data_IF_605705394503
#
_entry.id   IF_605705394503
#
_cell.length_a   1.000
_cell.length_b   1.000
_cell.length_c   1.000
_cell.angle_alpha   90.00
_cell.angle_beta   90.00
_cell.angle_gamma   90.00
#
_symmetry.space_group_name_H-M   'P 1'
#
loop_
_entity.id
_entity.type
_entity.pdbx_description
1 polymer ?
#
# COMPACT_ATOMS: atom_id res chain seq x y z
N UNK A 1 97.24 -131.08 39.35
CA UNK A 1 96.94 -130.33 40.40
C UNK A 1 96.84 -128.92 39.96
N UNK A 2 97.75 -128.36 38.98
CA UNK A 2 97.39 -126.95 38.60
C UNK A 2 95.95 -127.07 37.60
N UNK A 3 95.69 -128.32 37.05
CA UNK A 3 94.26 -127.86 36.02
C UNK A 3 92.91 -127.67 36.81
N UNK A 4 92.34 -128.06 37.87
CA UNK A 4 91.68 -127.85 38.77
C UNK A 4 91.61 -125.94 39.49
N UNK A 5 92.87 -125.46 39.49
CA UNK A 5 92.96 -124.55 39.66
C UNK A 5 92.78 -122.97 38.91
N UNK A 6 92.86 -123.25 38.01
CA UNK A 6 92.76 -122.40 36.69
C UNK A 6 91.35 -122.37 35.96
N UNK A 7 90.45 -123.75 36.07
CA UNK A 7 89.52 -124.12 36.12
C UNK A 7 88.55 -122.97 37.19
N UNK A 8 88.24 -123.40 38.20
CA UNK A 8 87.97 -122.25 39.48
C UNK A 8 88.62 -120.76 38.91
N UNK A 9 89.37 -120.40 38.76
CA UNK A 9 89.27 -118.83 38.24
C UNK A 9 88.72 -118.39 37.42
N UNK A 10 88.62 -119.53 36.13
CA UNK A 10 87.96 -118.73 34.82
C UNK A 10 86.46 -118.80 35.58
N UNK A 11 85.88 -119.58 36.37
CA UNK A 11 84.38 -119.64 36.69
C UNK A 11 84.19 -118.83 37.37
N UNK A 12 85.38 -117.82 38.43
CA UNK A 12 85.15 -117.08 39.56
C UNK A 12 84.80 -115.48 38.20
N UNK A 13 86.07 -115.55 37.17
CA UNK A 13 85.60 -114.87 36.52
C UNK A 13 84.03 -114.38 35.85
N UNK A 14 83.88 -115.72 35.34
CA UNK A 14 82.81 -115.28 34.47
C UNK A 14 81.56 -115.04 35.38
N UNK A 15 81.84 -115.93 36.36
CA UNK A 15 80.56 -115.24 37.68
C UNK A 15 80.28 -113.61 37.98
N UNK A 16 81.75 -113.02 38.13
CA UNK A 16 81.84 -111.63 38.09
C UNK A 16 81.30 -111.14 37.20
N UNK A 17 81.55 -111.23 35.94
CA UNK A 17 81.65 -110.47 34.64
C UNK A 17 79.39 -110.63 34.56
N UNK A 18 78.78 -111.97 34.55
CA UNK A 18 77.64 -111.49 34.97
C UNK A 18 76.84 -111.00 35.88
N UNK A 19 77.56 -111.14 36.79
CA UNK A 19 76.96 -110.36 38.10
C UNK A 19 77.09 -108.16 37.79
N UNK A 20 78.75 -108.58 37.30
CA UNK A 20 78.51 -107.04 36.83
C UNK A 20 77.64 -106.51 35.78
N UNK A 21 77.87 -107.36 34.57
CA UNK A 21 76.48 -107.13 33.31
C UNK A 21 75.30 -106.85 33.94
N UNK A 22 74.91 -107.84 34.74
CA UNK A 22 73.78 -107.86 35.55
C UNK A 22 73.53 -106.62 36.23
N UNK A 23 73.98 -106.06 37.18
CA UNK A 23 74.48 -105.20 37.94
C UNK A 23 74.16 -103.74 36.68
N UNK A 24 74.65 -103.77 35.70
CA UNK A 24 74.82 -102.62 34.90
C UNK A 24 73.72 -102.60 33.71
N UNK A 25 72.94 -103.43 33.53
CA UNK A 25 72.07 -103.38 32.77
C UNK A 25 70.95 -103.05 33.79
N UNK A 26 70.56 -103.72 34.63
CA UNK A 26 70.26 -103.32 35.94
C UNK A 26 69.98 -101.47 36.26
N UNK A 27 70.78 -100.86 36.35
CA UNK A 27 70.99 -99.51 36.17
C UNK A 27 70.81 -98.67 35.05
N UNK A 28 71.88 -98.91 33.71
CA UNK A 28 70.62 -98.63 32.61
C UNK A 28 69.56 -98.53 32.24
N UNK A 29 68.49 -99.85 32.91
CA UNK A 29 67.04 -100.02 32.34
C UNK A 29 66.42 -99.39 33.66
N UNK A 30 67.21 -98.96 34.82
CA UNK A 30 65.98 -98.71 36.15
C UNK A 30 66.51 -97.10 36.23
N UNK A 31 67.52 -96.56 35.79
CA UNK A 31 68.44 -94.97 36.09
C UNK A 31 68.16 -94.12 34.73
N UNK A 32 68.72 -94.53 33.68
CA UNK A 32 69.21 -94.38 32.41
C UNK A 32 67.57 -93.87 31.69
N UNK A 33 66.96 -95.24 31.27
CA UNK A 33 65.72 -95.01 30.89
C UNK A 33 64.30 -94.04 30.96
N UNK A 34 63.92 -93.93 32.23
CA UNK A 34 63.42 -93.27 32.91
C UNK A 34 64.03 -91.24 32.46
N UNK A 35 65.14 -91.67 33.03
CA UNK A 35 65.82 -89.76 32.29
C UNK A 35 65.77 -89.59 31.05
N UNK A 36 65.48 -90.35 30.02
CA UNK A 36 65.44 -90.00 28.72
C UNK A 36 64.10 -90.01 28.33
N UNK A 37 63.11 -90.68 29.00
CA UNK A 37 62.05 -90.51 28.65
C UNK A 37 61.44 -89.13 29.19
N UNK A 38 61.41 -88.64 30.11
CA UNK A 38 61.42 -87.09 31.18
C UNK A 38 62.16 -85.95 30.19
N UNK A 39 63.35 -86.08 29.72
CA UNK A 39 64.13 -85.38 29.00
C UNK A 39 63.27 -85.08 27.76
N UNK A 40 62.65 -86.81 26.77
CA UNK A 40 62.14 -86.63 25.58
C UNK A 40 60.50 -85.57 25.99
N UNK A 41 59.79 -85.58 27.10
CA UNK A 41 59.06 -84.75 27.36
C UNK A 41 58.70 -83.61 27.90
N UNK A 42 60.14 -83.31 28.42
CA UNK A 42 60.46 -82.07 27.99
C UNK A 42 60.63 -81.21 26.92
N UNK A 43 61.17 -81.34 26.13
CA UNK A 43 61.59 -81.55 24.87
C UNK A 43 60.34 -80.89 24.01
N UNK A 44 58.95 -81.83 24.03
CA UNK A 44 57.70 -81.79 23.66
C UNK A 44 56.97 -80.96 24.01
N UNK A 45 57.11 -80.88 25.48
CA UNK A 45 56.49 -79.64 26.17
C UNK A 45 56.82 -78.04 25.73
N UNK A 46 58.45 -78.05 25.09
CA UNK A 46 59.13 -76.84 25.03
C UNK A 46 58.20 -76.76 23.52
N UNK A 47 57.73 -77.26 22.93
CA UNK A 47 57.36 -77.47 21.69
C UNK A 47 55.89 -77.67 21.22
N UNK A 48 55.28 -76.72 22.49
CA UNK A 48 54.20 -76.90 22.76
C UNK A 48 53.45 -78.13 23.00
N UNK A 49 53.38 -79.28 22.69
CA UNK A 49 52.69 -80.48 22.81
C UNK A 49 52.48 -80.59 24.34
N UNK A 50 51.30 -80.03 25.03
CA UNK A 50 51.31 -80.48 26.19
C UNK A 50 50.15 -81.64 26.29
N UNK A 51 50.13 -82.45 25.58
CA UNK A 51 49.21 -83.32 25.78
C UNK A 51 50.34 -84.62 26.14
N UNK A 52 51.62 -84.68 26.29
CA UNK A 52 52.13 -85.53 26.98
C UNK A 52 51.93 -86.33 28.28
N UNK A 53 51.67 -87.38 28.49
CA UNK A 53 51.74 -88.02 30.00
C UNK A 53 53.30 -88.04 30.11
N UNK A 54 53.36 -87.46 31.33
CA UNK A 54 54.79 -87.07 31.75
C UNK A 54 54.71 -89.11 32.71
N UNK A 55 55.93 -89.69 32.63
CA UNK A 55 56.31 -90.81 32.71
C UNK A 55 56.54 -90.92 34.42
N UNK A 56 56.06 -92.31 35.16
CA UNK A 56 57.51 -92.69 35.81
C UNK A 56 57.00 -91.51 37.68
N UNK A 57 55.84 -91.16 37.35
CA UNK A 57 55.23 -90.11 38.55
C UNK A 57 55.13 -91.07 40.01
N UNK A 58 55.13 -92.05 39.97
CA UNK A 58 54.50 -93.30 41.01
C UNK A 58 55.54 -93.40 41.73
N UNK A 59 57.03 -92.92 41.41
CA UNK A 59 58.13 -93.27 42.13
C UNK A 59 58.47 -92.63 42.74
N UNK A 60 59.17 -93.19 44.43
CA UNK A 60 59.50 -92.56 45.34
C UNK A 60 61.12 -92.29 45.44
N UNK A 61 61.71 -92.22 44.55
CA UNK A 61 62.81 -91.72 44.03
C UNK A 61 63.08 -90.46 43.38
N UNK A 62 64.35 -89.85 43.20
CA UNK A 62 64.57 -88.78 42.72
C UNK A 62 64.13 -88.54 41.38
N UNK A 63 63.81 -89.39 41.04
CA UNK A 63 62.95 -89.96 39.09
C UNK A 63 61.85 -89.64 39.82
N UNK A 64 61.38 -90.08 40.25
CA UNK A 64 59.75 -89.62 40.86
C UNK A 64 59.64 -88.00 40.48
N UNK A 65 60.71 -87.34 41.73
CA UNK A 65 60.52 -86.23 42.14
C UNK A 65 60.99 -84.67 41.16
N UNK A 66 61.79 -85.89 39.76
CA UNK A 66 61.87 -84.90 38.54
C UNK A 66 60.37 -85.16 37.98
N UNK A 67 60.26 -85.82 38.05
CA UNK A 67 58.73 -86.26 37.61
C UNK A 67 57.58 -85.43 37.88
N UNK A 68 57.60 -85.47 38.73
CA UNK A 68 56.34 -84.08 39.47
C UNK A 68 56.51 -82.93 39.09
N UNK A 69 57.88 -82.73 39.25
CA UNK A 69 58.82 -81.39 38.74
C UNK A 69 57.86 -81.18 37.28
N UNK A 70 58.47 -82.28 36.41
CA UNK A 70 58.07 -81.54 35.04
C UNK A 70 56.24 -81.83 35.02
N UNK A 71 55.96 -82.16 35.57
CA UNK A 71 54.43 -82.21 35.48
C UNK A 71 53.57 -80.77 35.86
N UNK A 72 54.11 -80.65 37.05
CA UNK A 72 54.15 -79.17 37.69
C UNK A 72 54.36 -78.09 36.48
N UNK A 73 55.46 -78.49 35.75
CA UNK A 73 55.85 -77.49 34.56
C UNK A 73 54.68 -77.56 33.33
N UNK A 74 54.51 -79.12 33.22
CA UNK A 74 53.50 -78.68 32.55
C UNK A 74 52.10 -78.20 32.61
N UNK A 75 51.46 -78.42 33.73
CA UNK A 75 50.38 -77.51 34.13
C UNK A 75 50.78 -76.34 33.78
N UNK A 76 51.70 -75.92 34.82
CA UNK A 76 51.69 -74.34 34.22
C UNK A 76 52.18 -73.70 32.90
N UNK A 77 52.25 -74.55 31.84
CA UNK A 77 52.74 -74.48 30.84
C UNK A 77 51.05 -74.05 30.15
N UNK A 78 50.36 -75.27 30.35
CA UNK A 78 48.71 -75.36 29.76
C UNK A 78 47.75 -74.12 30.82
N UNK A 79 48.28 -73.76 32.20
CA UNK A 79 47.80 -72.67 32.54
C UNK A 79 47.95 -71.28 31.47
N UNK A 80 49.02 -71.62 31.68
CA UNK A 80 49.64 -69.85 30.71
C UNK A 80 49.11 -70.09 29.18
N UNK A 81 49.29 -70.83 28.61
CA UNK A 81 48.11 -70.98 27.30
C UNK A 81 47.02 -70.71 27.27
N UNK A 82 46.31 -70.95 28.32
CA UNK A 82 44.69 -70.94 28.46
C UNK A 82 44.35 -69.24 29.05
N UNK A 83 45.36 -68.79 29.79
CA UNK A 83 45.24 -67.20 30.27
C UNK A 83 45.82 -66.82 28.94
N UNK A 84 46.44 -66.86 28.23
CA UNK A 84 46.90 -65.77 26.95
C UNK A 84 46.10 -66.30 25.92
N UNK A 85 45.16 -67.06 26.06
CA UNK A 85 44.29 -67.33 25.00
C UNK A 85 42.73 -66.51 25.53
N UNK A 86 42.58 -66.50 27.03
CA UNK A 86 41.57 -65.34 27.57
C UNK A 86 42.28 -64.16 27.60
N UNK A 87 43.04 -63.78 27.78
CA UNK A 87 43.33 -62.47 27.89
C UNK A 87 43.71 -62.17 26.03
N UNK A 88 43.88 -62.53 25.16
CA UNK A 88 43.83 -62.35 23.71
C UNK A 88 42.01 -62.57 23.20
N UNK A 89 41.08 -63.26 24.19
CA UNK A 89 39.92 -63.12 24.02
C UNK A 89 38.93 -61.77 24.30
N UNK A 90 39.80 -61.24 25.46
CA UNK A 90 39.31 -60.52 26.72
C UNK A 90 39.86 -59.09 25.48
N UNK A 91 41.05 -59.02 25.28
CA UNK A 91 41.54 -57.72 24.65
C UNK A 91 40.64 -57.83 23.29
N UNK A 92 40.44 -58.68 22.15
CA UNK A 92 39.53 -59.17 21.45
C UNK A 92 38.29 -58.09 21.54
N UNK A 93 37.21 -58.71 22.56
CA UNK A 93 36.22 -58.54 22.77
C UNK A 93 36.18 -57.02 23.38
N UNK A 94 36.97 -56.53 24.29
CA UNK A 94 37.02 -55.16 25.02
C UNK A 94 37.34 -54.06 23.46
N UNK A 95 37.84 -54.11 22.69
CA UNK A 95 38.62 -53.94 21.30
C UNK A 95 37.39 -53.81 20.41
N UNK A 96 36.38 -54.48 20.60
CA UNK A 96 35.07 -54.82 19.43
C UNK A 96 34.37 -53.96 20.46
N UNK A 97 34.00 -54.10 21.65
CA UNK A 97 32.99 -53.36 22.29
C UNK A 97 33.23 -52.33 22.04
N UNK A 98 34.45 -51.25 22.42
CA UNK A 98 35.00 -50.05 22.05
C UNK A 98 34.93 -49.08 20.90
N UNK A 99 34.75 -49.98 19.71
CA UNK A 99 34.58 -49.59 18.60
C UNK A 99 33.15 -50.10 18.02
N UNK A 100 32.37 -50.56 19.29
CA UNK A 100 30.95 -50.88 18.71
C UNK A 100 30.46 -49.40 19.67
N UNK A 101 30.85 -48.99 20.47
CA UNK A 101 30.60 -47.75 21.56
C UNK A 101 30.48 -46.30 20.75
N UNK A 102 32.03 -46.41 19.92
CA UNK A 102 32.12 -45.22 19.20
C UNK A 102 31.23 -45.27 17.91
N UNK A 103 30.87 -46.65 17.08
CA UNK A 103 30.27 -46.19 16.04
C UNK A 103 28.72 -45.65 16.49
N UNK A 104 28.37 -46.44 17.79
CA UNK A 104 27.25 -45.74 18.33
C UNK A 104 26.85 -44.60 18.55
N UNK A 105 28.45 -44.16 19.21
CA UNK A 105 28.47 -42.57 19.80
C UNK A 105 28.15 -41.73 18.22
N UNK A 106 28.85 -41.84 17.40
CA UNK A 106 28.88 -41.79 16.01
C UNK A 106 27.69 -41.74 15.18
N UNK A 107 26.73 -42.35 15.18
CA UNK A 107 25.67 -42.67 14.82
C UNK A 107 24.44 -41.27 15.75
N UNK A 108 24.50 -41.51 16.95
CA UNK A 108 23.50 -40.75 17.48
C UNK A 108 24.06 -38.93 17.35
N UNK A 109 25.70 -39.12 17.22
CA UNK A 109 26.09 -37.57 16.64
C UNK A 109 25.27 -36.88 15.58
N UNK A 110 26.07 -37.90 14.56
CA UNK A 110 25.43 -37.73 13.02
C UNK A 110 23.45 -37.60 13.34
N UNK A 111 22.93 -38.02 13.83
CA UNK A 111 21.29 -38.20 13.47
C UNK A 111 21.15 -36.42 14.69
N UNK A 112 21.99 -35.83 15.74
CA UNK A 112 21.19 -35.29 16.70
C UNK A 112 22.02 -33.76 15.94
N UNK A 113 23.15 -33.72 15.18
CA UNK A 113 23.90 -32.36 14.50
C UNK A 113 23.34 -32.61 13.02
N UNK A 114 23.15 -33.53 12.33
CA UNK A 114 22.29 -33.80 11.01
C UNK A 114 20.99 -33.21 11.25
N UNK A 115 20.72 -33.03 12.04
CA UNK A 115 19.08 -32.64 12.11
C UNK A 115 19.33 -31.30 12.51
N UNK A 116 19.83 -30.15 13.07
CA UNK A 116 20.17 -29.66 13.33
C UNK A 116 20.39 -28.50 11.87
N UNK A 117 21.62 -28.98 11.36
CA UNK A 117 22.10 -28.59 10.29
C UNK A 117 20.86 -28.42 8.85
N UNK A 118 20.08 -29.55 9.53
CA UNK A 118 19.30 -29.52 8.09
C UNK A 118 18.25 -28.63 8.23
N UNK A 119 17.66 -28.09 10.16
CA UNK A 119 16.34 -27.30 10.51
C UNK A 119 17.23 -25.80 9.96
N UNK A 120 18.83 -25.95 9.96
CA UNK A 120 19.04 -24.42 9.97
C UNK A 120 19.54 -23.95 8.42
N UNK A 121 19.48 -25.10 7.71
CA UNK A 121 19.38 -25.17 6.33
C UNK A 121 17.49 -24.62 5.72
N UNK A 122 17.03 -25.28 6.21
CA UNK A 122 15.11 -25.22 5.64
C UNK A 122 15.25 -23.38 5.98
N UNK A 123 15.55 -23.42 7.21
CA UNK A 123 15.02 -21.88 8.08
C UNK A 123 16.63 -20.48 6.92
N UNK A 124 17.13 -20.97 6.54
CA UNK A 124 18.02 -20.28 5.60
C UNK A 124 17.09 -20.10 4.05
N UNK A 125 16.76 -21.09 3.65
CA UNK A 125 16.20 -20.88 2.44
C UNK A 125 15.00 -20.45 2.70
N UNK A 126 14.10 -20.21 3.50
CA UNK A 126 12.56 -19.56 3.96
C UNK A 126 12.83 -18.08 4.24
N UNK A 127 14.31 -17.77 4.55
CA UNK A 127 14.56 -16.47 4.97
C UNK A 127 14.81 -16.07 3.62
N UNK A 128 15.60 -16.92 2.45
CA UNK A 128 16.13 -16.06 1.66
C UNK A 128 14.59 -15.85 0.41
N UNK A 129 13.76 -16.79 -0.01
CA UNK A 129 12.76 -16.69 -0.05
C UNK A 129 11.99 -15.53 0.09
N UNK A 130 11.42 -15.52 1.97
CA UNK A 130 11.07 -14.15 2.37
C UNK A 130 11.49 -12.94 1.91
N UNK A 131 12.79 -12.76 2.03
CA UNK A 131 13.92 -11.39 1.57
C UNK A 131 13.58 -11.29 -0.13
N UNK A 132 13.17 -12.28 -0.65
CA UNK A 132 13.16 -12.04 -1.56
C UNK A 132 11.74 -11.28 -2.46
N UNK A 133 10.65 -11.49 -1.50
CA UNK A 133 9.09 -11.46 -1.64
C UNK A 133 9.67 -9.61 -1.15
N UNK A 134 10.37 -9.56 -0.21
CA UNK A 134 10.55 -8.20 0.77
C UNK A 134 10.79 -7.36 -0.30
N UNK A 135 11.88 -7.36 -0.90
CA UNK A 135 12.94 -6.68 -2.65
C UNK A 135 11.64 -6.46 -3.22
N UNK A 136 11.04 -7.24 -3.70
CA UNK A 136 9.75 -7.37 -4.86
C UNK A 136 8.62 -6.12 -4.71
N UNK A 137 8.14 -6.19 -3.13
CA UNK A 137 7.30 -5.50 -2.54
C UNK A 137 7.70 -4.19 -2.56
N UNK A 138 9.04 -4.05 -1.95
CA UNK A 138 9.69 -2.40 -1.79
C UNK A 138 9.88 -1.84 -3.08
N UNK A 139 10.25 -2.53 -4.45
CA UNK A 139 10.51 -2.16 -5.59
C UNK A 139 9.11 -1.36 -6.10
N UNK A 140 7.91 -2.80 -5.72
CA UNK A 140 6.33 -2.30 -6.40
C UNK A 140 5.89 -1.12 -5.20
N UNK A 141 6.62 -1.22 -4.46
CA UNK A 141 5.66 0.56 -3.68
C UNK A 141 6.51 1.67 -3.94
N UNK A 142 7.43 1.32 -4.20
CA UNK A 142 8.33 2.95 -4.57
C UNK A 142 7.26 3.38 -6.21
N UNK A 143 7.68 1.90 -6.92
CA UNK A 143 7.04 2.39 -8.38
C UNK A 143 5.70 3.05 -8.14
N UNK A 144 4.91 2.74 -7.48
CA UNK A 144 3.31 3.27 -6.81
C UNK A 144 3.33 4.55 -6.19
N UNK A 145 4.59 4.71 -5.57
CA UNK A 145 4.50 6.11 -4.73
C UNK A 145 5.28 6.43 -5.42
N UNK A 146 5.94 6.72 -7.11
CA UNK A 146 6.16 7.27 -7.90
C UNK A 146 5.13 7.96 -8.45
N UNK A 147 3.72 6.94 -9.00
CA UNK A 147 2.73 7.23 -9.42
C UNK A 147 1.87 8.13 -8.89
N UNK A 148 1.55 7.65 -7.83
CA UNK A 148 1.05 9.01 -6.37
C UNK A 148 1.24 10.01 -6.60
N UNK A 149 2.29 10.52 -6.50
CA UNK A 149 3.27 11.38 -6.45
C UNK A 149 2.80 12.38 -7.68
N UNK A 150 2.95 11.92 -8.55
CA UNK A 150 2.89 12.68 -9.63
C UNK A 150 1.41 12.41 -10.11
N UNK A 151 0.33 11.79 -9.75
CA UNK A 151 -1.13 11.77 -9.35
C UNK A 151 -1.60 12.84 -8.81
N UNK A 152 -0.90 13.74 -7.82
CA UNK A 152 -1.14 14.53 -6.41
C UNK A 152 -0.67 15.94 -7.08
N UNK A 153 0.57 15.71 -7.53
CA UNK A 153 0.74 16.82 -8.24
C UNK A 153 -0.04 17.55 -9.56
N UNK A 154 -0.62 16.29 -10.47
CA UNK A 154 -1.00 16.61 -11.30
C UNK A 154 -2.51 17.66 -10.62
N UNK A 155 -3.04 17.07 -9.51
CA UNK A 155 -4.32 17.49 -8.86
C UNK A 155 -4.64 18.57 -8.63
N UNK A 156 -2.91 18.71 -7.41
CA UNK A 156 -2.58 20.19 -7.37
C UNK A 156 -2.83 21.18 -7.96
N UNK A 157 -1.84 20.67 -9.02
CA UNK A 157 -2.38 21.94 -10.54
C UNK A 157 -3.64 22.09 -11.10
N UNK A 158 -4.19 20.75 -11.13
CA UNK A 158 -5.84 21.42 -11.30
C UNK A 158 -6.73 21.98 -10.62
N UNK A 159 -6.45 22.17 -9.09
CA UNK A 159 -7.27 22.55 -7.53
C UNK A 159 -6.51 24.32 -8.02
N UNK A 160 -5.28 24.44 -8.28
CA UNK A 160 -4.91 25.97 -8.36
C UNK A 160 -5.53 26.72 -9.52
N UNK A 161 -5.70 25.66 -11.26
CA UNK A 161 -6.63 26.06 -11.95
C UNK A 161 -7.88 26.59 -11.86
N UNK A 162 -8.84 25.57 -10.78
CA UNK A 162 -10.16 26.01 -10.38
C UNK A 162 -10.13 27.11 -9.52
N UNK A 163 -8.76 27.41 -8.55
CA UNK A 163 -8.93 28.54 -7.92
C UNK A 163 -9.09 29.77 -8.73
N UNK A 164 -8.08 29.77 -9.75
CA UNK A 164 -8.24 30.63 -10.52
C UNK A 164 -9.57 31.32 -11.07
N UNK A 165 -10.22 30.24 -12.08
CA UNK A 165 -11.46 30.21 -12.35
C UNK A 165 -12.67 30.75 -10.73
N UNK A 166 -12.69 30.46 -9.79
CA UNK A 166 -13.64 30.96 -8.75
C UNK A 166 -12.97 32.03 -8.52
N UNK A 167 -11.99 32.68 -8.60
CA UNK A 167 -11.45 34.38 -8.24
C UNK A 167 -12.09 35.06 -9.31
N UNK A 168 -11.90 34.72 -10.49
CA UNK A 168 -12.56 35.29 -11.60
C UNK A 168 -14.21 35.43 -11.58
N UNK A 169 -14.68 34.23 -11.36
CA UNK A 169 -16.29 34.19 -11.21
C UNK A 169 -16.66 34.96 -10.34
N UNK A 170 -16.09 35.06 -9.10
CA UNK A 170 -16.06 36.20 -7.66
C UNK A 170 -15.77 37.46 -8.38
N UNK A 171 -14.82 37.99 -8.73
CA UNK A 171 -14.70 39.70 -9.52
C UNK A 171 -16.06 39.82 -10.85
N UNK A 172 -16.50 38.82 -11.75
CA UNK A 172 -17.48 38.76 -12.35
C UNK A 172 -19.52 38.83 -11.50
N UNK A 173 -19.28 38.43 -10.55
CA UNK A 173 -20.56 38.11 -9.81
C UNK A 173 -20.71 39.77 -8.87
N UNK A 174 -19.11 40.38 -8.85
CA UNK A 174 -19.02 41.58 -8.35
C UNK A 174 -19.21 42.40 -9.00
N UNK A 175 -18.84 42.16 -10.19
CA UNK A 175 -19.66 43.46 -11.46
C UNK A 175 -20.64 43.26 -11.96
N UNK A 176 -21.47 42.19 -12.22
CA UNK A 176 -23.20 42.18 -12.31
C UNK A 176 -23.75 42.62 -10.79
N UNK A 177 -23.12 42.24 -9.75
CA UNK A 177 -23.99 42.93 -8.55
C UNK A 177 -23.66 44.35 -8.83
N UNK A 178 -22.28 45.40 -9.15
CA UNK A 178 -22.79 46.66 -9.52
C UNK A 178 -24.03 46.84 -10.86
N UNK A 179 -23.67 46.29 -11.51
CA UNK A 179 -24.50 46.52 -12.89
C UNK A 179 -25.79 46.74 -12.68
N UNK A 180 -26.12 45.44 -11.70
CA UNK A 180 -27.85 45.25 -11.19
C UNK A 180 -28.38 46.44 -10.63
N UNK A 181 -27.47 46.99 -9.46
CA UNK A 181 -27.87 47.91 -9.04
C UNK A 181 -28.04 49.56 -9.44
N UNK A 182 -26.87 49.64 -10.26
CA UNK A 182 -27.00 50.68 -11.39
C UNK A 182 -28.37 50.36 -12.44
N UNK A 183 -29.19 49.40 -13.08
CA UNK A 183 -30.00 49.40 -13.66
C UNK A 183 -31.24 49.42 -12.75
N UNK A 184 -31.35 49.59 -11.60
CA UNK A 184 -32.49 49.25 -10.05
C UNK A 184 -32.51 50.47 -10.07
N UNK A 185 -31.53 51.94 -10.34
CA UNK A 185 -31.38 53.03 -10.06
C UNK A 185 -31.87 53.78 -11.03
N UNK A 186 -31.79 53.39 -12.51
CA UNK A 186 -32.03 53.88 -13.44
C UNK A 186 -33.30 53.07 -13.75
N UNK A 187 -33.90 52.45 -13.35
CA UNK A 187 -35.73 52.26 -13.63
C UNK A 187 -36.35 53.01 -12.83
N UNK A 188 -35.71 53.50 -11.37
CA UNK A 188 -36.40 54.33 -10.28
C UNK A 188 -36.79 55.80 -11.28
N UNK A 189 -35.22 56.21 -11.33
CA UNK A 189 -35.11 57.06 -12.03
C UNK A 189 -36.26 57.55 -13.15
N UNK A 190 -36.37 56.74 -14.22
CA UNK A 190 -37.56 56.58 -15.14
C UNK A 190 -38.73 56.84 -14.79
N UNK A 191 -38.90 55.65 -13.66
CA UNK A 191 -40.59 56.09 -13.14
C UNK A 191 -40.78 57.21 -12.56
N UNK A 192 -39.51 57.94 -12.02
CA UNK A 192 -40.03 59.69 -11.49
C UNK A 192 -40.05 60.03 -12.57
N UNK A 193 -39.41 60.31 -13.61
CA UNK A 193 -39.71 61.07 -14.60
C UNK A 193 -41.07 61.00 -15.77
N UNK A 194 -41.42 59.09 -15.64
CA UNK A 194 -42.67 59.04 -16.59
C UNK A 194 -43.76 59.79 -15.35
N UNK A 195 -43.72 59.68 -14.25
CA UNK A 195 -44.95 60.44 -13.01
C UNK A 195 -44.88 61.92 -13.56
N UNK A 196 -43.65 62.53 -13.88
CA UNK A 196 -43.49 63.82 -13.98
C UNK A 196 -43.93 64.56 -15.29
N UNK A 197 -43.77 63.65 -15.96
CA UNK A 197 -44.52 63.87 -17.66
C UNK A 197 -45.73 63.35 -18.05
N UNK A 198 -46.44 62.63 -16.68
CA UNK A 198 -47.77 62.14 -16.87
C UNK A 198 -48.30 63.79 -16.13
N UNK A 199 -47.75 64.05 -14.92
CA UNK A 199 -48.30 65.18 -14.31
C UNK A 199 -48.69 66.66 -15.45
N UNK A 200 -47.33 67.04 -16.29
CA UNK A 200 -47.48 68.06 -17.00
C UNK A 200 -48.36 67.37 -18.44
N UNK A 201 -48.50 66.40 -18.67
CA UNK A 201 -49.57 66.03 -19.58
C UNK A 201 -50.97 66.57 -19.20
N UNK A 202 -51.27 66.30 -17.76
CA UNK A 202 -52.71 66.08 -17.23
C UNK A 202 -52.73 67.92 -17.06
N UNK A 203 -51.66 68.92 -16.73
CA UNK A 203 -51.76 69.96 -16.88
C UNK A 203 -52.25 70.32 -18.43
N UNK A 204 -51.60 70.06 -19.10
CA UNK A 204 -52.16 70.39 -20.81
C UNK A 204 -53.15 69.81 -21.07
N UNK A 205 -53.79 68.63 -20.50
CA UNK A 205 -55.01 68.35 -21.17
C UNK A 205 -56.22 69.54 -20.08
N UNK A 206 -56.04 69.68 -19.46
CA UNK A 206 -56.96 70.57 -18.31
C UNK A 206 -57.07 72.11 -18.69
N UNK A 207 -55.75 72.57 -19.68
CA UNK A 207 -55.73 73.53 -20.35
C UNK A 207 -56.30 73.67 -21.64
N UNK A 208 -55.95 72.77 -22.40
CA UNK A 208 -57.22 72.39 -23.31
C UNK A 208 -58.37 72.49 -23.78
N UNK A 209 -58.81 71.66 -22.09
CA UNK A 209 -60.41 71.78 -22.00
C UNK A 209 -61.00 73.43 -21.87
N UNK A 210 -60.34 74.16 -20.71
CA UNK A 210 -60.69 75.57 -20.34
C UNK A 210 -60.46 75.93 -22.05
N UNK A 211 -59.65 76.19 -22.78
CA UNK A 211 -59.58 76.72 -24.46
C UNK A 211 -60.93 76.11 -24.88
N UNK A 212 -61.17 74.39 -24.81
CA UNK A 212 -62.42 74.57 -25.46
C UNK A 212 -63.55 74.83 -25.51
N UNK A 213 -63.63 75.23 -23.64
CA UNK A 213 -64.95 75.77 -22.94
C UNK A 213 -65.00 77.28 -23.65
N UNK A 214 -64.29 77.55 -23.49
CA UNK A 214 -63.94 78.99 -24.22
C UNK A 214 -64.42 79.26 -25.49
N UNK A 215 -63.95 78.58 -26.83
CA UNK A 215 -64.37 78.30 -28.18
C UNK A 215 -65.81 78.48 -27.76
N UNK A 216 -66.50 77.43 -27.02
CA UNK A 216 -67.48 77.23 -27.02
C UNK A 216 -68.70 78.25 -26.88
N UNK A 217 -68.08 79.35 -25.88
CA UNK A 217 -68.20 80.52 -25.82
C UNK A 217 -68.81 81.46 -26.90
N UNK A 218 -67.21 81.52 -27.47
CA UNK A 218 -67.30 82.46 -28.89
C UNK A 218 -68.09 81.61 -29.88
N UNK A 219 -68.61 80.80 -29.65
CA UNK A 219 -69.10 80.19 -31.00
C UNK A 219 -70.87 80.44 -30.78
N UNK A 220 -71.19 80.20 -29.40
CA UNK A 220 -72.14 80.96 -29.07
C UNK A 220 -72.31 82.52 -29.08
N UNK A 221 -71.72 82.82 -28.93
CA UNK A 221 -71.57 84.82 -28.88
C UNK A 221 -71.57 85.58 -30.36
N UNK A 222 -70.89 84.52 -31.56
CA UNK A 222 -71.24 84.61 -33.05
C UNK A 222 -72.54 84.10 -33.55
N UNK A 223 -72.61 83.15 -32.80
CA UNK A 223 -74.18 82.31 -33.29
C UNK A 223 -75.38 84.09 -33.16
N UNK A 224 -75.53 84.20 -31.35
CA UNK A 224 -76.35 85.08 -31.81
C UNK A 224 -76.07 86.90 -31.95
N UNK A 225 -74.50 87.24 -32.53
CA UNK A 225 -74.65 88.37 -33.16
C UNK A 225 -74.70 88.08 -34.32
N UNK A 226 -74.90 86.85 -35.27
CA UNK A 226 -75.29 86.74 -36.35
C UNK A 226 -77.05 86.56 -36.62
N UNK A 227 -77.70 86.56 -35.14
CA UNK A 227 -79.55 86.70 -35.54
C UNK A 227 -79.28 87.99 -35.31
N UNK A 228 -78.78 88.64 -33.81
CA UNK A 228 -78.92 90.28 -33.95
C UNK A 228 -78.58 90.66 -35.30
N UNK A 229 -77.91 90.64 -36.04
CA UNK A 229 -77.51 91.32 -37.27
C UNK A 229 -78.71 90.85 -38.53
N UNK A 230 -79.23 89.81 -38.62
CA UNK A 230 -80.39 89.39 -38.83
C UNK A 230 -81.00 90.22 -39.14
N UNK A 231 -81.50 90.46 -37.55
CA UNK A 231 -82.87 91.20 -37.17
C UNK A 231 -82.84 92.61 -37.70
N UNK A 232 -81.36 93.35 -37.23
CA UNK A 232 -80.85 94.71 -38.44
C UNK A 232 -81.18 94.72 -39.03
N UNK A 233 -80.63 93.70 -40.29
CA UNK A 233 -81.09 93.96 -41.92
C UNK A 233 -82.56 93.37 -42.26
N UNK A 234 -83.82 92.74 -41.43
CA UNK A 234 -84.63 92.66 -41.60
C UNK A 234 -85.11 94.18 -41.18
N UNK A 235 -85.13 95.18 -40.28
CA UNK A 235 -85.73 96.75 -39.61
C UNK A 235 -84.88 97.39 -40.80
N UNK A 236 -84.05 97.18 -41.78
CA UNK A 236 -83.38 98.26 -42.16
C UNK A 236 -83.89 97.94 -43.52
N UNK A 237 -84.31 96.92 -44.03
CA UNK A 237 -85.00 96.86 -45.19
C UNK A 237 -86.73 96.94 -45.10
N UNK A 238 -87.07 97.48 -43.31
CA UNK A 238 -88.39 97.83 -43.19
C UNK A 238 -88.40 99.25 -43.59
N UNK A 239 -87.73 99.75 -43.43
CA UNK A 239 -87.30 101.29 -43.34
C UNK A 239 -87.16 101.69 -44.73
N UNK A 240 -86.80 101.01 -46.00
CA UNK A 240 -86.80 101.41 -46.91
C UNK A 240 -85.37 102.09 -47.52
N UNK A 241 -85.27 103.40 -48.10
CA UNK A 241 -84.70 104.15 -48.60
C UNK A 241 -83.79 104.54 -47.72
N UNK A 242 -84.22 105.21 -46.54
CA UNK A 242 -83.29 105.65 -45.01
C UNK A 242 -83.09 104.83 -44.48
N UNK A 243 -83.05 103.42 -44.96
CA UNK A 243 -82.25 102.18 -44.22
C UNK A 243 -81.13 101.44 -44.74
N UNK A 244 -80.83 102.21 -46.25
CA UNK A 244 -79.87 101.50 -46.87
C UNK A 244 -78.19 101.47 -46.16
N UNK A 245 -77.88 102.36 -45.50
CA UNK A 245 -77.11 102.97 -44.73
C UNK A 245 -76.87 101.73 -43.35
N UNK A 246 -77.71 101.69 -42.49
CA UNK A 246 -77.68 100.76 -41.55
C UNK A 246 -77.96 98.90 -42.16
N UNK A 247 -78.89 98.45 -43.35
CA UNK A 247 -78.47 97.79 -44.30
C UNK A 247 -76.98 96.53 -44.45
N UNK A 248 -76.50 97.94 -45.06
CA UNK A 248 -74.53 97.54 -45.34
C UNK A 248 -73.82 97.18 -44.29
N UNK A 249 -74.15 97.99 -42.73
CA UNK A 249 -73.32 97.69 -41.67
C UNK A 249 -74.24 96.08 -41.49
N UNK A 250 -75.41 95.92 -40.87
CA UNK A 250 -76.00 94.82 -40.83
C UNK A 250 -75.40 93.69 -40.95
N UNK A 251 -75.65 93.28 -43.03
CA UNK A 251 -75.12 92.47 -43.84
C UNK A 251 -73.51 92.51 -43.31
N UNK A 252 -72.67 93.33 -43.39
CA UNK A 252 -70.90 93.23 -42.67
C UNK A 252 -71.30 92.63 -41.47
N UNK A 253 -71.68 92.77 -40.30
CA UNK A 253 -71.77 92.58 -38.82
C UNK A 253 -72.54 90.82 -39.08
N UNK A 254 -73.04 90.44 -40.09
CA UNK A 254 -73.79 89.44 -40.47
C UNK A 254 -72.29 88.26 -41.16
N UNK A 255 -71.91 88.66 -42.18
CA UNK A 255 -70.31 88.10 -42.86
C UNK A 255 -69.37 88.22 -41.50
N UNK A 256 -69.02 88.61 -40.99
CA UNK A 256 -68.39 88.80 -39.79
C UNK A 256 -68.46 87.72 -38.95
N UNK A 257 -69.81 87.84 -38.17
CA UNK A 257 -70.42 86.61 -37.23
C UNK A 257 -69.92 85.17 -38.14
N UNK A 258 -70.25 85.10 -39.23
CA UNK A 258 -70.30 84.15 -39.93
C UNK A 258 -69.14 83.39 -40.29
N UNK A 259 -67.94 84.27 -40.61
CA UNK A 259 -66.32 84.40 -40.86
C UNK A 259 -66.37 83.40 -39.45
N UNK A 260 -66.30 84.42 -37.81
CA UNK A 260 -66.26 84.15 -36.54
C UNK A 260 -66.71 82.54 -36.37
N UNK A 261 -67.95 81.99 -36.70
CA UNK A 261 -68.45 80.91 -36.11
C UNK A 261 -67.35 79.75 -37.44
N UNK A 262 -67.30 79.80 -38.29
CA UNK A 262 -66.71 79.09 -39.15
C UNK A 262 -65.33 79.02 -38.34
N UNK A 263 -64.31 80.10 -37.98
CA UNK A 263 -63.18 80.14 -37.70
C UNK A 263 -63.17 79.29 -36.52
N UNK A 264 -64.07 79.26 -35.34
CA UNK A 264 -64.01 79.05 -33.92
C UNK A 264 -64.52 77.59 -34.36
N UNK A 265 -65.35 77.04 -35.35
CA UNK A 265 -65.49 75.97 -35.49
C UNK A 265 -64.25 74.77 -36.00
N UNK A 266 -63.02 75.59 -36.66
CA UNK A 266 -61.89 75.09 -37.10
C UNK A 266 -61.18 74.83 -35.51
N UNK A 267 -61.41 76.21 -35.06
CA UNK A 267 -60.28 75.90 -33.78
C UNK A 267 -60.72 74.69 -32.88
N UNK A 268 -62.37 74.74 -32.59
CA UNK A 268 -63.12 73.36 -31.93
C UNK A 268 -62.77 71.75 -32.29
N UNK A 269 -62.26 71.77 -33.79
CA UNK A 269 -61.99 70.80 -34.32
C UNK A 269 -59.99 70.60 -34.04
N UNK A 270 -59.09 71.57 -33.64
CA UNK A 270 -57.75 71.21 -33.21
C UNK A 270 -57.75 70.86 -31.73
N UNK A 271 -58.77 71.91 -31.24
CA UNK A 271 -58.82 71.25 -29.67
C UNK A 271 -59.41 69.99 -29.30
N UNK A 272 -60.26 69.16 -29.87
CA UNK A 272 -60.89 68.20 -29.97
C UNK A 272 -59.36 67.17 -30.58
N UNK A 273 -58.59 67.46 -31.52
CA UNK A 273 -57.65 66.62 -31.81
C UNK A 273 -56.20 66.85 -30.81
N UNK A 274 -56.42 67.89 -30.23
CA UNK A 274 -55.04 68.07 -29.21
C UNK A 274 -56.06 67.19 -28.10
N UNK A 275 -56.78 67.19 -27.60
CA UNK A 275 -57.01 66.49 -26.59
C UNK A 275 -57.39 65.11 -26.36
N UNK A 276 -57.25 64.63 -27.79
CA UNK A 276 -57.47 63.07 -28.17
C UNK A 276 -56.00 62.75 -27.89
N UNK A 277 -54.90 63.56 -28.90
CA UNK A 277 -53.54 63.19 -28.73
C UNK A 277 -52.95 63.48 -27.78
N UNK A 278 -53.68 64.35 -26.63
CA UNK A 278 -53.15 64.41 -25.00
C UNK A 278 -53.31 62.82 -24.22
N UNK A 279 -54.71 62.24 -24.28
CA UNK A 279 -55.01 61.65 -23.82
C UNK A 279 -53.99 59.72 -24.15
N UNK A 280 -54.07 59.94 -25.42
CA UNK A 280 -53.35 58.78 -26.23
C UNK A 280 -51.27 58.96 -25.90
N UNK A 281 -51.19 59.86 -25.07
CA UNK A 281 -49.68 60.20 -24.67
C UNK A 281 -49.51 59.90 -23.54
N UNK A 282 -50.71 59.98 -22.59
CA UNK A 282 -50.88 59.43 -21.30
C UNK A 282 -50.98 57.98 -20.99
N UNK A 283 -52.06 57.62 -22.01
CA UNK A 283 -51.84 56.07 -22.15
C UNK A 283 -50.42 55.38 -21.96
N UNK A 284 -49.54 55.63 -23.19
CA UNK A 284 -48.92 55.24 -23.58
C UNK A 284 -47.45 55.36 -22.80
N UNK A 285 -47.54 56.61 -21.65
CA UNK A 285 -46.56 57.16 -20.50
C UNK A 285 -47.18 56.00 -19.46
N UNK A 286 -48.08 55.41 -19.18
CA UNK A 286 -48.99 54.63 -18.10
C UNK A 286 -48.11 53.03 -18.92
N UNK A 287 -48.41 52.64 -20.12
CA UNK A 287 -47.50 51.42 -20.54
C UNK A 287 -45.89 51.51 -20.08
N UNK A 288 -45.09 52.64 -20.41
CA UNK A 288 -43.82 52.62 -20.83
C UNK A 288 -43.35 52.65 -18.70
N UNK A 289 -44.29 53.55 -18.05
CA UNK A 289 -44.57 52.74 -17.15
C UNK A 289 -44.57 51.61 -15.96
N UNK A 290 -45.49 50.93 -16.63
CA UNK A 290 -45.91 49.19 -16.26
C UNK A 290 -44.37 48.84 -16.72
N UNK A 291 -43.82 48.78 -18.29
CA UNK A 291 -42.88 48.20 -18.17
C UNK A 291 -41.11 48.50 -17.53
N UNK A 292 -41.35 49.77 -16.83
CA UNK A 292 -40.34 50.10 -16.32
C UNK A 292 -40.21 49.61 -15.06
N UNK A 293 -41.70 49.18 -14.25
CA UNK A 293 -41.60 48.70 -13.19
C UNK A 293 -41.20 46.94 -13.50
N UNK A 294 -41.44 46.46 -14.49
CA UNK A 294 -41.01 44.76 -14.83
C UNK A 294 -39.31 45.00 -14.90
N UNK A 295 -38.58 45.98 -15.42
CA UNK A 295 -37.38 45.78 -15.15
C UNK A 295 -36.80 45.94 -13.83
N UNK A 296 -37.52 47.25 -13.09
CA UNK A 296 -37.24 46.76 -11.55
C UNK A 296 -37.80 45.48 -10.89
N UNK A 297 -38.42 44.35 -10.87
CA UNK A 297 -38.59 43.05 -10.54
C UNK A 297 -37.91 42.49 -10.61
N UNK A 298 -37.29 42.55 -12.53
CA UNK A 298 -36.29 41.82 -12.66
C UNK A 298 -34.81 42.07 -11.99
N UNK A 299 -34.30 43.40 -11.69
CA UNK A 299 -33.30 43.74 -11.39
C UNK A 299 -33.40 43.11 -10.22
N UNK A 300 -34.18 43.21 -9.27
CA UNK A 300 -33.91 42.76 -7.86
C UNK A 300 -34.39 40.86 -7.89
N UNK A 301 -35.17 40.59 -8.80
CA UNK A 301 -34.49 38.66 -8.62
C UNK A 301 -32.80 38.51 -9.55
N UNK A 302 -32.91 39.28 -10.76
CA UNK A 302 -31.16 38.80 -10.21
C UNK A 302 -30.11 39.68 -9.39
N UNK A 303 -30.77 40.52 -8.38
CA UNK A 303 -29.80 40.81 -7.14
C UNK A 303 -29.81 39.75 -6.23
N UNK A 304 -30.98 39.25 -6.00
CA UNK A 304 -31.15 38.13 -5.00
C UNK A 304 -30.14 36.94 -5.65
N UNK A 305 -30.11 36.09 -7.36
CA UNK A 305 -29.89 35.47 -8.04
C UNK A 305 -28.06 35.59 -7.67
N UNK A 306 -27.89 36.94 -7.78
CA UNK A 306 -25.87 37.60 -7.93
C UNK A 306 -25.49 37.20 -6.36
N UNK A 307 -26.32 37.54 -5.35
CA UNK A 307 -26.06 37.74 -4.09
C UNK A 307 -25.97 35.74 -3.73
N UNK A 308 -26.74 35.19 -4.15
CA UNK A 308 -26.60 33.50 -3.90
C UNK A 308 -25.77 32.48 -4.38
N UNK A 309 -25.04 33.38 -5.96
CA UNK A 309 -23.69 32.89 -6.65
C UNK A 309 -22.57 33.41 -5.69
N UNK A 310 -22.71 34.54 -5.20
CA UNK A 310 -21.36 34.85 -4.40
C UNK A 310 -21.56 34.16 -3.13
N UNK A 311 -22.60 33.64 -2.35
CA UNK A 311 -22.41 32.62 -1.77
C UNK A 311 -21.50 31.50 -2.14
N UNK A 312 -22.14 31.26 -2.90
CA UNK A 312 -21.70 29.74 -3.35
C UNK A 312 -20.01 29.66 -4.33
N UNK A 313 -19.82 30.85 -4.72
CA UNK A 313 -18.63 30.79 -5.00
C UNK A 313 -17.41 31.16 -3.63
N UNK A 314 -17.91 31.60 -2.88
CA UNK A 314 -16.91 31.57 -1.36
C UNK A 314 -16.94 30.39 -1.01
N UNK A 315 -18.05 29.47 -1.26
CA UNK A 315 -18.40 28.08 -0.61
C UNK A 315 -17.28 27.10 -0.99
N UNK A 316 -17.51 27.14 -2.81
CA UNK A 316 -16.17 26.16 -3.79
C UNK A 316 -14.67 27.29 -3.43
N UNK A 317 -14.26 28.50 -3.19
CA UNK A 317 -13.35 28.37 -2.36
C UNK A 317 -12.74 28.21 -1.63
N UNK A 318 -13.23 27.70 -0.62
CA UNK A 318 -13.13 27.03 0.52
C UNK A 318 -12.54 26.08 0.35
N UNK A 319 -13.53 25.45 -0.42
CA UNK A 319 -13.38 23.63 -1.08
C UNK A 319 -12.24 23.29 -1.37
N UNK A 320 -12.20 24.16 -2.51
CA UNK A 320 -10.11 24.07 -3.46
C UNK A 320 -9.32 24.33 -2.14
N UNK A 321 -9.59 25.30 -1.56
CA UNK A 321 -8.74 25.53 -0.07
C UNK A 321 -8.03 24.23 0.42
N UNK A 322 -9.41 23.45 0.75
CA UNK A 322 -8.80 22.14 1.66
C UNK A 322 -9.13 21.11 0.98
N UNK A 323 -8.89 21.04 -0.59
CA UNK A 323 -8.71 19.61 -1.47
C UNK A 323 -7.36 20.54 -1.82
N UNK A 324 -6.77 21.30 -2.13
CA UNK A 324 -5.04 21.67 -2.21
C UNK A 324 -4.53 21.34 -1.07
N UNK A 325 -4.85 21.58 0.31
CA UNK A 325 -4.81 21.13 1.51
C UNK A 325 -4.33 19.18 1.62
N UNK A 326 -5.03 18.74 1.12
CA UNK A 326 -5.46 17.44 1.02
C UNK A 326 -4.03 17.21 -0.21
N UNK A 327 -4.14 17.38 -1.01
CA UNK A 327 -3.31 17.13 -2.34
C UNK A 327 -1.75 16.93 -1.92
N UNK A 328 -1.67 17.85 -0.82
CA UNK A 328 -0.21 18.31 -0.17
C UNK A 328 0.57 17.30 1.15
N UNK A 329 -0.93 16.72 1.88
CA UNK A 329 -0.68 16.11 2.86
C UNK A 329 -0.41 14.71 2.11
N UNK A 330 -1.34 14.18 1.04
CA UNK A 330 -0.85 12.84 -0.03
C UNK A 330 0.45 12.96 -0.41
N UNK A 331 0.60 13.67 -0.97
CA UNK A 331 2.30 13.75 -1.92
C UNK A 331 3.39 14.19 -0.77
N UNK A 332 3.24 14.72 0.97
CA UNK A 332 3.88 14.55 1.85
C UNK A 332 3.94 12.77 2.52
N UNK A 333 3.21 12.40 2.57
CA UNK A 333 2.57 10.99 3.17
C UNK A 333 3.21 9.93 2.24
N UNK A 334 3.22 10.10 0.84
CA UNK A 334 3.76 9.34 0.07
C UNK A 334 5.04 9.07 -0.19
N UNK A 335 5.65 10.53 0.32
CA UNK A 335 6.91 10.52 0.13
C UNK A 335 7.43 9.31 1.52
N UNK A 336 7.11 9.83 2.86
CA UNK A 336 7.03 8.83 3.57
C UNK A 336 6.98 7.22 3.20
N UNK A 337 6.51 6.86 2.52
CA UNK A 337 6.19 5.48 2.31
C UNK A 337 7.01 5.27 1.14
N UNK A 338 7.25 5.72 -0.10
CA UNK A 338 8.39 5.85 -0.45
C UNK A 338 9.88 5.36 0.10
N UNK A 339 10.30 6.44 1.04
CA UNK A 339 11.25 6.07 2.00
C UNK A 339 10.96 4.75 2.87
N UNK A 340 9.96 4.52 3.65
CA UNK A 340 9.79 3.10 4.09
C UNK A 340 10.20 2.14 3.42
N UNK A 341 10.09 2.13 1.46
CA UNK A 341 10.06 0.70 0.89
C UNK A 341 11.43 0.69 0.91
N UNK A 342 12.20 2.26 0.88
CA UNK A 342 13.67 2.14 0.74
C UNK A 342 14.27 1.27 1.68
N UNK A 343 14.25 2.15 2.71
CA UNK A 343 14.43 0.94 4.22
C UNK A 343 13.99 -0.35 3.89
N UNK A 344 12.68 -1.14 3.75
CA UNK A 344 12.50 -2.15 3.74
C UNK A 344 13.30 -3.05 2.75
N UNK A 345 13.45 -2.39 1.33
CA UNK A 345 14.82 -3.01 0.06
C UNK A 345 15.90 -3.26 0.98
N UNK A 346 16.46 -2.37 1.65
CA UNK A 346 17.93 -2.34 1.93
C UNK A 346 17.83 -3.56 3.06
N UNK A 347 16.98 -3.59 4.06
CA UNK A 347 16.66 -4.31 4.92
C UNK A 347 16.89 -5.98 4.76
N UNK A 348 15.77 -6.51 3.67
CA UNK A 348 15.84 -7.40 2.56
C UNK A 348 16.69 -8.14 1.98
N UNK A 349 18.27 -6.79 1.49
CA UNK A 349 19.25 -7.52 0.69
C UNK A 349 20.16 -7.70 1.58
N UNK A 350 20.20 -7.30 3.27
CA UNK A 350 21.06 -7.49 4.25
C UNK A 350 20.47 -9.33 4.74
N UNK A 351 18.85 -9.26 4.58
CA UNK A 351 18.74 -10.41 5.16
C UNK A 351 18.73 -11.29 4.24
N UNK A 352 18.73 -11.74 2.93
CA UNK A 352 19.23 -12.01 1.74
C UNK A 352 20.74 -12.32 2.08
N UNK A 353 21.39 -11.54 1.90
CA UNK A 353 23.09 -12.18 2.09
C UNK A 353 23.33 -12.89 3.16
N UNK A 354 22.42 -12.85 4.29
CA UNK A 354 22.89 -13.43 5.89
C UNK A 354 22.43 -14.56 5.76
N UNK A 355 20.94 -14.85 5.00
CA UNK A 355 20.54 -16.27 5.11
C UNK A 355 21.05 -16.78 3.85
N UNK A 356 22.22 -16.41 2.84
CA UNK A 356 22.86 -17.05 1.75
C UNK A 356 24.34 -17.62 2.86
N UNK A 357 24.99 -16.78 3.64
CA UNK A 357 25.71 -17.25 4.50
C UNK A 357 25.81 -18.19 5.36
N UNK A 358 24.24 -18.32 5.90
CA UNK A 358 23.97 -19.17 6.94
C UNK A 358 23.64 -20.93 6.37
N UNK A 359 23.60 -20.53 4.84
CA UNK A 359 23.24 -21.67 3.88
C UNK A 359 24.73 -22.16 3.61
N UNK A 360 25.85 -21.23 3.44
CA UNK A 360 26.78 -21.54 2.69
C UNK A 360 27.67 -22.37 4.27
N UNK A 361 27.70 -21.62 5.16
CA UNK A 361 28.11 -22.21 6.70
C UNK A 361 27.19 -23.38 6.98
N UNK A 362 26.22 -23.89 6.98
CA UNK A 362 25.61 -25.38 7.23
C UNK A 362 25.92 -26.25 5.93
N UNK A 363 26.17 -25.80 4.66
CA UNK A 363 26.92 -27.07 4.02
C UNK A 363 27.82 -26.95 4.38
N UNK A 364 29.23 -26.09 4.63
CA UNK A 364 30.18 -26.48 4.93
C UNK A 364 30.41 -27.47 5.76
N UNK A 365 29.67 -27.20 7.47
CA UNK A 365 29.22 -27.86 8.47
C UNK A 365 29.02 -29.01 8.21
N UNK A 366 27.85 -29.25 7.17
CA UNK A 366 27.32 -30.97 7.42
C UNK A 366 28.26 -31.72 6.37
N UNK A 367 29.42 -31.00 5.27
CA UNK A 367 30.81 -31.57 5.15
C UNK A 367 31.58 -31.78 6.06
N UNK A 368 32.02 -31.13 6.62
CA UNK A 368 32.74 -31.70 7.92
C UNK A 368 32.76 -32.59 8.81
N UNK A 369 31.32 -32.39 9.38
CA UNK A 369 30.91 -34.14 10.15
C UNK A 369 30.38 -34.93 9.54
N UNK A 370 30.40 -34.97 8.26
CA UNK A 370 30.38 -36.15 7.13
C UNK A 370 31.73 -37.12 7.22
N UNK A 371 33.10 -35.93 7.09
CA UNK A 371 33.93 -36.28 7.05
C UNK A 371 34.83 -36.77 8.23
N UNK A 372 34.32 -36.66 9.18
CA UNK A 372 34.98 -36.72 10.72
C UNK A 372 33.91 -37.96 11.03
N UNK A 373 33.15 -38.04 11.06
CA UNK A 373 32.14 -39.32 11.07
C UNK A 373 32.62 -40.44 10.04
N UNK A 374 33.01 -40.37 9.14
CA UNK A 374 33.39 -41.19 7.87
C UNK A 374 35.48 -41.73 8.67
N UNK A 375 35.51 -40.76 9.56
CA UNK A 375 37.18 -41.02 9.87
C UNK A 375 36.98 -41.48 11.23
N UNK A 376 35.78 -41.37 11.89
CA UNK A 376 35.62 -42.15 13.42
C UNK A 376 35.27 -43.67 13.20
N UNK A 377 34.55 -44.08 11.77
CA UNK A 377 33.70 -44.73 11.67
C UNK A 377 34.80 -46.22 11.17
N UNK A 378 36.13 -45.38 10.14
CA UNK A 378 37.12 -46.25 10.02
C UNK A 378 38.09 -46.89 11.15
N UNK A 379 38.28 -45.79 11.98
CA UNK A 379 39.11 -46.17 13.32
C UNK A 379 38.92 -47.31 14.18
#
# INVERSE_FOLDING_TARGET
>A
MLDVLIRNIALQALLAAAVIGGLLYVVLRSQIRPLVALSRVMGRLQKGDHAVAVPSLDRGDEIGLMARAVEVFKEHAVARERLEAEQHAAEARAVAARKADMVRLADHFEQAVGGIIGAVSASATELEATATTLTRTADVTQQKSATVTAASGEASGNVQAVAAATNEMTASIGEISRQVQSSSRIAEAAVSQAAKTDDRIGVLSVAAQRIGDVVKLITDIAEQTNLLALNATIEAARAGEAGKGFAVVANEVKALAGQTAKATGEISAQITAMQAATQDSVSAIKEISGTIGQIAEVAAAIAAAVEQQGAAAAEISRNIQQAAHGTGEVAQHITEVSRGAEETGAASSELLSAAGQLAMESNQLRNEVQTFLATVRAA
#
